data_IF_117931273043
#
_entry.id   IF_117931273043
#
_cell.length_a   1.000
_cell.length_b   1.000
_cell.length_c   1.000
_cell.angle_alpha   90.00
_cell.angle_beta   90.00
_cell.angle_gamma   90.00
#
_symmetry.space_group_name_H-M   'P 1'
#
loop_
_entity.id
_entity.type
_entity.pdbx_description
1 polymer ?
#
# COMPACT_ATOMS: atom_id res chain seq x y z
N UNK A 1 15.32 32.74 -18.53
CA UNK A 1 15.16 32.15 -19.54
C UNK A 1 13.56 31.94 -19.16
N UNK A 2 12.39 32.68 -19.69
CA UNK A 2 10.96 32.70 -19.16
C UNK A 2 10.12 31.24 -19.55
N UNK A 3 9.71 30.42 -18.60
CA UNK A 3 9.10 28.83 -18.80
C UNK A 3 7.83 29.03 -19.85
N UNK A 4 7.59 28.59 -20.54
CA UNK A 4 6.37 28.85 -21.73
C UNK A 4 5.07 28.28 -21.02
N UNK A 5 4.13 28.76 -20.78
CA UNK A 5 2.60 28.38 -20.27
C UNK A 5 2.50 26.82 -20.70
N UNK A 6 2.05 26.03 -19.67
CA UNK A 6 1.33 24.56 -19.78
C UNK A 6 0.13 24.54 -20.11
N UNK A 7 -0.05 24.08 -21.48
CA UNK A 7 -1.54 24.20 -22.12
C UNK A 7 -1.71 22.49 -21.21
N UNK A 8 -2.82 22.97 -20.35
CA UNK A 8 -4.21 21.74 -19.72
C UNK A 8 -5.18 21.15 -21.41
N UNK A 9 -5.04 20.57 -21.69
CA UNK A 9 -6.14 20.11 -22.51
C UNK A 9 -7.12 18.73 -21.76
N UNK A 10 -8.21 19.19 -21.30
CA UNK A 10 -9.55 18.63 -20.95
C UNK A 10 -10.00 17.94 -22.04
N UNK A 11 -10.16 16.27 -21.78
CA UNK A 11 -10.25 15.44 -22.71
C UNK A 11 -12.34 15.56 -22.90
N UNK A 12 -12.79 15.99 -24.06
CA UNK A 12 -13.59 15.72 -24.16
C UNK A 12 -14.21 14.34 -25.13
N UNK A 13 -15.23 13.64 -24.61
CA UNK A 13 -15.80 12.69 -24.84
C UNK A 13 -15.20 12.30 -26.56
N UNK A 14 -14.85 11.57 -27.05
CA UNK A 14 -14.62 11.18 -28.10
C UNK A 14 -15.85 9.58 -28.75
N UNK A 15 -16.23 10.50 -29.40
CA UNK A 15 -17.54 9.21 -30.34
C UNK A 15 -16.36 9.16 -31.29
N UNK A 16 -16.35 7.34 -31.18
CA UNK A 16 -15.40 7.03 -32.22
C UNK A 16 -15.90 7.40 -33.98
N UNK A 17 -15.07 7.72 -34.68
CA UNK A 17 -15.22 7.72 -36.26
C UNK A 17 -13.92 7.35 -36.67
N UNK A 18 -14.04 6.01 -37.27
CA UNK A 18 -12.96 5.13 -37.92
C UNK A 18 -12.70 5.77 -39.50
N UNK A 19 -11.72 6.02 -39.76
CA UNK A 19 -11.11 6.69 -40.79
C UNK A 19 -9.81 5.60 -41.19
N UNK A 20 -9.32 4.83 -41.45
CA UNK A 20 -8.07 4.36 -41.55
C UNK A 20 -7.21 4.69 -42.84
N UNK A 21 -6.23 5.12 -42.28
CA UNK A 21 -5.04 4.98 -43.49
C UNK A 21 -3.63 5.58 -42.62
N UNK A 22 -2.72 4.22 -43.07
CA UNK A 22 -1.60 4.95 -42.25
C UNK A 22 -0.68 3.26 -42.01
N UNK A 23 0.17 3.43 -42.75
CA UNK A 23 1.21 2.15 -42.73
C UNK A 23 2.30 2.51 -42.07
N UNK A 24 2.36 1.22 -40.67
CA UNK A 24 3.00 1.17 -39.76
C UNK A 24 3.47 -0.18 -38.89
N UNK A 25 4.48 -0.84 -39.82
CA UNK A 25 4.55 -1.99 -39.02
C UNK A 25 4.29 -2.16 -38.21
N UNK A 26 3.58 -3.26 -37.86
CA UNK A 26 3.32 -3.53 -36.08
C UNK A 26 4.11 -4.57 -35.43
N UNK A 27 5.22 -4.02 -35.20
CA UNK A 27 5.81 -4.52 -34.13
C UNK A 27 5.13 -4.68 -32.70
N UNK A 28 4.70 -5.58 -32.22
CA UNK A 28 4.18 -5.71 -30.71
C UNK A 28 5.90 -5.48 -29.96
N UNK A 29 5.74 -4.28 -29.61
CA UNK A 29 6.81 -4.16 -28.71
C UNK A 29 5.92 -3.73 -27.52
N UNK A 30 5.83 -5.05 -26.87
CA UNK A 30 5.54 -4.90 -25.72
C UNK A 30 6.35 -4.31 -24.87
N UNK A 31 6.05 -3.01 -24.35
CA UNK A 31 6.85 -2.44 -23.66
C UNK A 31 6.60 -2.23 -21.57
N UNK A 32 6.40 -3.45 -21.59
CA UNK A 32 5.59 -3.55 -20.01
C UNK A 32 7.46 -3.49 -19.58
N UNK A 33 7.60 -2.68 -18.65
CA UNK A 33 9.02 -2.84 -17.95
C UNK A 33 9.25 -4.47 -17.05
N UNK A 34 10.39 -4.75 -17.62
CA UNK A 34 10.79 -6.16 -17.63
C UNK A 34 11.23 -6.11 -16.15
N UNK A 35 10.57 -7.06 -15.61
CA UNK A 35 10.95 -7.23 -13.93
C UNK A 35 11.96 -7.77 -13.51
N UNK A 36 12.97 -6.85 -13.04
CA UNK A 36 14.28 -7.42 -12.45
C UNK A 36 14.37 -9.06 -12.57
N UNK A 37 14.62 -9.80 -13.20
CA UNK A 37 14.94 -11.34 -13.14
C UNK A 37 15.58 -11.28 -11.93
N UNK A 38 15.71 -11.51 -10.39
CA UNK A 38 15.90 -11.95 -9.32
C UNK A 38 15.02 -13.06 -8.89
N UNK A 39 15.80 -13.97 -8.30
CA UNK A 39 15.18 -15.06 -8.59
C UNK A 39 13.83 -15.48 -7.23
N UNK A 40 12.89 -16.30 -7.27
CA UNK A 40 12.13 -16.29 -6.27
C UNK A 40 12.55 -16.82 -5.01
N UNK A 41 12.65 -15.61 -4.11
CA UNK A 41 13.17 -15.81 -2.73
C UNK A 41 12.05 -16.57 -2.40
N UNK A 42 11.73 -17.86 -2.23
CA UNK A 42 10.82 -18.86 -1.66
C UNK A 42 11.07 -18.08 -0.18
N UNK A 43 10.64 -17.90 0.44
CA UNK A 43 10.51 -17.11 1.76
C UNK A 43 9.30 -18.70 2.53
N UNK A 44 9.96 -19.67 3.00
CA UNK A 44 9.33 -20.61 3.34
C UNK A 44 8.05 -20.66 4.47
N UNK A 45 7.68 -21.50 4.88
CA UNK A 45 7.07 -21.80 6.09
C UNK A 45 7.67 -20.97 7.20
N UNK A 46 6.88 -20.55 8.24
CA UNK A 46 7.04 -19.65 9.21
C UNK A 46 6.91 -18.15 9.09
N UNK A 47 6.87 -17.53 8.08
CA UNK A 47 6.76 -16.24 8.37
C UNK A 47 5.91 -15.49 9.39
N UNK A 48 5.00 -16.18 9.05
CA UNK A 48 4.09 -15.92 10.76
C UNK A 48 4.47 -15.37 11.65
N UNK A 49 4.97 -16.74 12.41
CA UNK A 49 5.43 -17.07 13.33
C UNK A 49 6.92 -16.02 13.35
N UNK A 50 7.61 -15.82 12.73
CA UNK A 50 8.56 -14.12 13.01
C UNK A 50 7.65 -12.97 12.90
N UNK A 51 6.33 -12.74 12.37
CA UNK A 51 5.90 -12.05 12.33
C UNK A 51 5.18 -11.68 13.91
N UNK A 52 4.76 -12.56 14.32
CA UNK A 52 4.72 -12.85 15.78
C UNK A 52 5.74 -13.05 17.05
N UNK A 53 6.99 -13.09 16.36
CA UNK A 53 8.35 -13.21 17.34
C UNK A 53 8.16 -11.62 18.31
N UNK A 54 8.50 -12.24 19.61
CA UNK A 54 8.21 -11.32 20.48
C UNK A 54 9.39 -9.86 20.07
N UNK A 55 10.26 -10.13 19.67
CA UNK A 55 11.52 -9.23 19.18
C UNK A 55 10.89 -7.97 17.79
N UNK A 56 10.05 -8.37 17.39
CA UNK A 56 9.33 -8.09 15.81
C UNK A 56 8.20 -7.01 16.71
N UNK A 57 7.46 -8.08 17.52
CA UNK A 57 6.41 -7.16 17.74
C UNK A 57 6.41 -6.00 18.72
N UNK A 58 7.58 -6.49 19.91
CA UNK A 58 8.52 -5.09 20.27
C UNK A 58 8.77 -3.96 19.56
N UNK A 59 9.74 -4.61 18.38
CA UNK A 59 9.72 -2.96 17.46
C UNK A 59 8.63 -3.03 16.73
N UNK A 60 7.74 -3.07 16.50
CA UNK A 60 6.65 -2.94 15.80
C UNK A 60 5.74 -1.79 16.67
N UNK A 61 5.66 -2.37 18.22
CA UNK A 61 5.05 -1.49 18.88
C UNK A 61 6.13 -0.29 19.41
N UNK A 62 7.35 0.14 19.11
CA UNK A 62 7.87 1.32 19.69
C UNK A 62 7.81 1.87 18.52
N UNK A 63 7.91 1.56 17.15
CA UNK A 63 7.44 2.34 15.54
C UNK A 63 6.20 2.85 15.90
N UNK A 64 4.78 1.88 16.12
CA UNK A 64 3.44 2.78 16.49
C UNK A 64 3.67 4.12 17.17
N UNK A 65 3.88 3.18 18.61
CA UNK A 65 4.50 4.74 19.54
C UNK A 65 4.77 6.24 18.92
N UNK A 66 5.85 5.74 17.93
CA UNK A 66 6.93 6.77 17.39
C UNK A 66 5.91 8.10 16.62
N UNK A 67 4.88 6.94 15.82
CA UNK A 67 4.22 7.67 15.17
C UNK A 67 2.55 8.49 15.32
N UNK A 68 2.88 8.46 17.07
CA UNK A 68 1.61 8.87 17.29
C UNK A 68 0.20 9.09 17.52
N UNK A 69 0.22 8.31 15.68
CA UNK A 69 -1.48 8.52 15.32
C UNK A 69 -3.06 8.33 16.19
N UNK A 70 -3.76 8.70 15.86
CA UNK A 70 -5.02 8.82 16.34
C UNK A 70 -5.61 7.76 17.09
N UNK A 71 -6.88 7.53 17.97
CA UNK A 71 -7.34 6.23 18.33
C UNK A 71 -8.25 5.56 17.14
N UNK A 72 -8.22 4.41 17.26
CA UNK A 72 -9.45 4.26 15.79
C UNK A 72 -10.94 3.83 16.60
N UNK A 73 -11.49 3.06 15.94
CA UNK A 73 -13.06 2.70 16.17
C UNK A 73 -13.06 2.76 17.75
N UNK A 74 -12.42 1.96 18.43
CA UNK A 74 -12.49 1.44 19.85
C UNK A 74 -12.31 2.66 20.92
N UNK A 75 -11.68 3.86 20.26
CA UNK A 75 -11.41 4.92 20.88
C UNK A 75 -9.57 4.66 22.34
N UNK A 76 -9.42 3.34 21.69
CA UNK A 76 -8.18 3.26 22.27
C UNK A 76 -6.81 4.17 21.78
N UNK A 77 -6.75 4.68 22.74
CA UNK A 77 -5.21 5.64 22.63
C UNK A 77 -3.95 4.65 22.64
N UNK A 78 -2.35 5.07 22.72
CA UNK A 78 -1.86 4.23 22.46
C UNK A 78 -1.20 4.13 24.03
N UNK A 79 -1.58 4.98 24.68
CA UNK A 79 -1.41 4.08 26.55
C UNK A 79 -2.30 3.05 27.21
N UNK A 80 -3.49 3.71 26.73
CA UNK A 80 -4.85 2.63 26.95
C UNK A 80 -4.24 1.25 26.78
N UNK A 81 -4.08 1.09 25.01
CA UNK A 81 -3.94 0.08 23.91
C UNK A 81 -2.54 -0.84 24.84
N UNK A 82 -1.83 -0.11 25.41
CA UNK A 82 -0.21 -0.57 25.75
C UNK A 82 -0.54 -1.65 27.25
N UNK A 83 -1.66 -1.14 28.03
CA UNK A 83 -2.19 -1.70 28.94
C UNK A 83 -3.06 -3.02 28.67
N UNK A 84 -3.40 -2.49 27.81
CA UNK A 84 -4.82 -3.66 27.24
C UNK A 84 -3.42 -4.68 26.59
N UNK A 85 -2.32 -4.37 25.62
CA UNK A 85 -1.50 -5.64 25.30
C UNK A 85 -1.16 -6.12 26.24
N UNK A 86 -1.28 -6.05 27.56
CA UNK A 86 -0.56 -6.91 28.79
C UNK A 86 -1.11 -7.88 28.91
N UNK A 87 -2.34 -8.39 28.82
CA UNK A 87 -3.08 -9.55 29.10
C UNK A 87 -3.80 -9.99 27.72
N UNK A 88 -3.97 -9.05 26.99
CA UNK A 88 -4.90 -9.35 25.60
C UNK A 88 -3.67 -10.02 24.54
N UNK A 89 -2.06 -9.72 24.52
CA UNK A 89 -1.20 -10.10 23.66
C UNK A 89 -1.36 -11.75 23.07
N UNK A 90 -1.24 -12.32 24.58
CA UNK A 90 -0.88 -13.73 24.21
C UNK A 90 -2.51 -14.18 23.57
N UNK A 91 -3.65 -13.99 23.61
CA UNK A 91 -4.91 -14.47 23.40
C UNK A 91 -4.87 -13.75 21.72
N UNK A 92 -4.31 -12.53 21.67
CA UNK A 92 -4.36 -12.05 19.99
C UNK A 92 -3.27 -12.83 19.07
N UNK A 93 -2.10 -13.86 19.58
CA UNK A 93 -1.00 -14.13 19.07
C UNK A 93 -2.01 -15.66 18.28
N UNK A 94 -2.30 -16.49 19.57
CA UNK A 94 -3.29 -17.72 19.34
C UNK A 94 -4.27 -17.40 18.09
N UNK A 95 -5.28 -16.04 18.34
CA UNK A 95 -5.81 -16.16 17.64
C UNK A 95 -5.30 -16.29 15.62
N UNK A 96 -4.43 -14.91 15.62
CA UNK A 96 -3.80 -14.92 14.23
C UNK A 96 -2.72 -16.19 14.33
N UNK A 97 -2.74 -17.10 14.95
CA UNK A 97 -1.50 -18.58 14.47
C UNK A 97 -2.71 -19.03 13.99
N UNK A 98 -3.68 -19.67 14.70
CA UNK A 98 -5.10 -20.30 14.58
C UNK A 98 -6.19 -19.61 13.69
N UNK A 99 -5.37 -18.43 12.57
CA UNK A 99 -6.47 -17.91 11.44
C UNK A 99 -7.77 -17.28 11.97
N UNK A 100 -7.78 -17.28 13.31
CA UNK A 100 -9.76 -16.71 13.74
C UNK A 100 -9.57 -15.25 14.01
N UNK A 101 -8.26 -14.51 13.62
CA UNK A 101 -8.41 -13.19 14.36
C UNK A 101 -8.64 -12.30 13.28
N UNK A 102 -9.76 -11.71 13.61
CA UNK A 102 -10.50 -10.28 12.92
C UNK A 102 -10.41 -9.36 12.92
N UNK A 103 -9.25 -8.33 12.01
CA UNK A 103 -9.60 -7.17 12.00
C UNK A 103 -10.06 -5.92 12.76
N UNK A 104 -10.53 -5.11 13.51
CA UNK A 104 -11.02 -4.45 13.76
C UNK A 104 -11.68 -3.59 12.20
N UNK A 105 -13.10 -2.89 11.85
CA UNK A 105 -13.11 -1.83 11.23
C UNK A 105 -12.19 -0.46 11.04
N UNK A 106 -11.75 -0.29 10.08
CA UNK A 106 -10.98 1.26 10.21
C UNK A 106 -11.96 2.53 10.55
N UNK A 107 -11.34 3.29 11.27
CA UNK A 107 -12.90 4.78 11.39
C UNK A 107 -12.43 5.38 10.35
N UNK A 108 -13.60 5.60 9.72
CA UNK A 108 -13.43 6.85 8.56
C UNK A 108 -13.15 8.37 8.99
N UNK A 109 -11.88 8.94 8.43
CA UNK A 109 -12.15 10.79 9.24
C UNK A 109 -12.06 11.58 8.04
N UNK A 110 -12.62 11.76 7.22
CA UNK A 110 -12.40 13.21 6.70
C UNK A 110 -11.55 14.21 6.39
N UNK A 111 -10.23 14.95 5.90
CA UNK A 111 -9.23 15.55 5.72
C UNK A 111 -9.70 16.63 4.21
N UNK A 112 -10.44 17.77 4.80
CA UNK A 112 -10.39 18.49 3.61
C UNK A 112 -9.58 19.08 3.21
N UNK A 113 -9.38 19.03 1.82
CA UNK A 113 -8.61 19.39 1.00
C UNK A 113 -9.01 20.95 0.63
N UNK A 114 -7.74 21.66 0.01
CA UNK A 114 -7.94 22.51 -0.49
C UNK A 114 -8.79 23.33 -1.75
N UNK A 115 -8.90 22.13 -2.25
CA UNK A 115 -10.21 22.23 -3.25
C UNK A 115 -11.68 22.05 -3.15
N UNK A 116 -11.94 22.54 -1.31
CA UNK A 116 -12.85 21.50 -0.81
C UNK A 116 -13.84 20.36 -1.24
N UNK A 117 -12.66 19.44 -1.86
CA UNK A 117 -13.19 17.64 -1.63
C UNK A 117 -12.13 17.61 -0.61
N UNK A 118 -12.97 16.43 -0.12
CA UNK A 118 -12.40 15.58 1.49
C UNK A 118 -11.80 14.65 1.25
N UNK A 119 -10.55 14.19 1.78
CA UNK A 119 -10.04 13.14 1.12
C UNK A 119 -10.15 11.79 2.72
N UNK A 120 -11.05 10.82 2.71
CA UNK A 120 -11.17 9.68 3.47
C UNK A 120 -10.28 9.27 4.00
N UNK A 121 -9.70 8.99 5.08
CA UNK A 121 -8.65 8.36 5.89
C UNK A 121 -9.49 7.19 6.59
N UNK A 122 -8.94 6.24 6.68
CA UNK A 122 -9.21 5.15 7.27
C UNK A 122 -8.11 4.46 8.37
N UNK A 123 -8.57 5.07 9.92
CA UNK A 123 -7.72 4.63 10.74
C UNK A 123 -7.87 3.43 11.37
N UNK A 124 -7.02 2.65 11.39
CA UNK A 124 -7.43 0.90 12.54
C UNK A 124 -7.09 1.37 13.68
N UNK A 125 -7.59 0.16 14.50
CA UNK A 125 -6.89 0.42 15.93
C UNK A 125 -5.77 0.54 15.88
N UNK A 126 -5.06 0.73 17.63
CA UNK A 126 -4.08 0.70 17.66
C UNK A 126 -3.31 -0.76 17.46
N UNK A 127 -4.29 -2.06 17.72
CA UNK A 127 -3.68 -3.08 18.23
C UNK A 127 -3.38 -3.76 16.96
N UNK A 128 -4.02 -3.72 15.29
CA UNK A 128 -4.59 -2.95 13.95
C UNK A 128 -3.22 -2.87 13.62
N UNK A 129 -2.81 -1.68 14.04
CA UNK A 129 -1.30 -1.00 13.12
C UNK A 129 -0.21 -1.69 14.11
N UNK A 130 -0.55 -2.17 15.49
CA UNK A 130 0.49 -3.00 15.46
C UNK A 130 0.81 -4.28 14.90
N UNK A 131 -0.29 -4.69 14.63
CA UNK A 131 -0.46 -6.68 13.32
C UNK A 131 0.44 -6.27 12.33
N UNK A 132 -0.22 -5.07 11.54
CA UNK A 132 0.15 -4.59 10.56
C UNK A 132 1.98 -4.39 10.44
N UNK A 133 2.15 -3.07 11.38
CA UNK A 133 3.30 -2.74 11.71
C UNK A 133 4.60 -3.88 11.53
N UNK A 134 3.96 -5.09 12.25
CA UNK A 134 4.47 -6.43 12.57
C UNK A 134 4.78 -7.08 11.30
N UNK A 135 3.84 -7.25 10.56
CA UNK A 135 3.54 -7.54 9.09
C UNK A 135 4.81 -7.02 8.41
N UNK A 136 4.52 -5.75 8.39
CA UNK A 136 5.55 -4.26 7.25
C UNK A 136 6.94 -4.99 7.84
N UNK A 137 7.56 -5.22 8.52
CA UNK A 137 9.00 -5.67 9.08
C UNK A 137 9.56 -6.63 8.58
N UNK A 138 8.75 -8.11 8.67
CA UNK A 138 9.01 -9.31 8.08
C UNK A 138 8.94 -9.02 6.17
N UNK A 139 8.11 -8.81 5.65
CA UNK A 139 7.50 -8.73 4.64
C UNK A 139 8.64 -7.92 3.42
N UNK A 140 9.06 -6.54 4.03
CA UNK A 140 9.43 -5.61 3.53
C UNK A 140 11.13 -6.00 2.68
N UNK A 141 11.48 -6.33 3.84
CA UNK A 141 13.11 -7.49 3.23
C UNK A 141 12.96 -7.68 1.98
N UNK A 142 11.37 -8.75 1.97
CA UNK A 142 11.84 -9.71 0.89
C UNK A 142 10.91 -9.21 -0.28
N UNK A 143 10.20 -8.05 -0.20
CA UNK A 143 9.18 -7.19 -1.56
C UNK A 143 10.36 -5.98 -1.74
N UNK A 144 11.33 -5.48 -1.16
CA UNK A 144 11.42 -3.91 -1.30
C UNK A 144 12.43 -4.18 -2.66
N UNK A 145 13.80 -5.35 -2.41
CA UNK A 145 14.80 -5.62 -3.53
C UNK A 145 14.13 -6.22 -4.81
N UNK A 146 12.52 -6.24 -5.25
CA UNK A 146 11.95 -6.52 -6.27
C UNK A 146 11.33 -5.41 -7.08
N UNK A 147 11.52 -4.27 -6.25
CA UNK A 147 11.10 -3.15 -6.92
C UNK A 147 11.94 -2.19 -7.75
N UNK A 148 10.77 -1.55 -8.92
CA UNK A 148 11.98 -1.04 -9.80
C UNK A 148 13.20 0.09 -9.05
N UNK A 149 14.32 0.16 -9.61
CA UNK A 149 15.44 1.00 -9.05
C UNK A 149 14.79 2.42 -9.24
N UNK A 150 14.02 2.77 -10.14
CA UNK A 150 12.87 4.05 -10.28
C UNK A 150 11.97 4.12 -9.15
N UNK A 151 11.70 3.13 -8.76
CA UNK A 151 10.23 3.45 -7.44
C UNK A 151 11.06 3.82 -6.27
N UNK A 152 10.82 5.18 -5.95
CA UNK A 152 11.44 6.06 -5.03
C UNK A 152 9.96 5.99 -3.66
N UNK A 153 8.76 5.73 -3.81
CA UNK A 153 7.56 6.00 -2.90
C UNK A 153 8.21 5.30 -1.52
N UNK A 154 7.66 5.24 -0.85
CA UNK A 154 7.54 4.28 0.73
C UNK A 154 8.65 3.39 0.93
N UNK A 155 9.57 3.32 0.48
CA UNK A 155 10.89 2.51 0.56
C UNK A 155 11.69 2.73 1.64
N UNK A 156 12.45 2.34 2.53
CA UNK A 156 13.58 2.97 3.30
C UNK A 156 14.95 2.95 2.74
N UNK A 157 15.19 3.99 2.58
CA UNK A 157 16.55 4.69 2.43
C UNK A 157 16.40 5.21 0.75
N UNK A 158 15.21 5.08 0.93
CA UNK A 158 14.70 6.29 -0.96
C UNK A 158 14.22 7.45 -0.24
N UNK A 159 13.91 8.81 -1.34
CA UNK A 159 13.26 10.09 -0.72
C UNK A 159 13.08 10.57 -1.97
N UNK A 160 11.76 11.40 -1.82
CA UNK A 160 11.66 12.56 -2.81
C UNK A 160 12.14 13.00 -3.68
N UNK A 161 13.26 13.54 -3.01
CA UNK A 161 14.55 14.36 -3.59
C UNK A 161 15.50 13.32 -4.31
N UNK A 162 15.19 12.37 -4.32
CA UNK A 162 15.88 11.03 -5.20
C UNK A 162 15.36 10.98 -6.85
N UNK A 163 13.85 11.08 -6.35
CA UNK A 163 13.48 11.09 -7.97
C UNK A 163 13.34 12.47 -8.56
N UNK A 164 13.39 13.27 -7.78
CA UNK A 164 13.98 14.58 -8.52
C UNK A 164 15.34 14.85 -9.02
N UNK A 165 16.44 14.42 -8.67
CA UNK A 165 17.55 14.18 -8.96
C UNK A 165 17.71 12.98 -10.41
N UNK A 166 16.71 11.83 -10.13
CA UNK A 166 16.92 11.16 -10.90
C UNK A 166 16.06 12.05 -12.49
N UNK A 167 14.89 13.09 -12.39
CA UNK A 167 14.27 13.87 -13.12
C UNK A 167 14.77 14.85 -14.11
N UNK A 168 15.85 15.28 -12.87
CA UNK A 168 16.82 15.74 -13.70
C UNK A 168 18.03 15.35 -14.50
N UNK A 169 18.30 14.21 -14.07
CA UNK A 169 19.23 13.68 -15.23
C UNK A 169 18.61 13.33 -16.34
N UNK A 170 17.46 12.71 -16.67
CA UNK A 170 16.86 12.74 -17.74
C UNK A 170 16.19 14.14 -18.45
N UNK A 171 16.37 15.31 -18.05
CA UNK A 171 16.16 16.83 -18.50
C UNK A 171 17.83 17.20 -19.15
N UNK A 172 18.68 16.78 -18.53
CA UNK A 172 19.82 16.67 -18.94
C UNK A 172 20.03 16.13 -19.83
N UNK A 173 19.75 14.63 -20.43
CA UNK A 173 20.14 14.09 -21.44
C UNK A 173 19.56 14.06 -21.81
N UNK A 174 18.83 15.24 -22.51
CA UNK A 174 17.91 15.62 -23.63
C UNK A 174 16.46 15.53 -23.23
N UNK A 175 15.94 14.60 -22.65
CA UNK A 175 14.93 14.06 -22.93
C UNK A 175 13.98 15.26 -21.94
N UNK A 176 13.26 16.08 -23.03
CA UNK A 176 12.26 17.15 -22.73
C UNK A 176 10.62 16.99 -22.34
N UNK A 177 10.40 15.76 -23.04
CA UNK A 177 8.97 15.89 -22.64
C UNK A 177 8.52 14.51 -21.27
N UNK A 178 7.64 15.28 -20.96
CA UNK A 178 7.43 14.38 -19.39
C UNK A 178 5.86 13.89 -19.65
N UNK A 179 5.43 12.31 -19.46
CA UNK A 179 3.91 11.95 -19.94
C UNK A 179 3.83 11.86 -18.17
N UNK A 180 2.77 12.88 -17.97
CA UNK A 180 2.29 12.45 -16.22
C UNK A 180 1.28 11.57 -16.22
N UNK A 181 1.37 10.58 -15.67
CA UNK A 181 0.55 9.52 -15.51
C UNK A 181 -0.32 9.48 -14.09
N UNK A 182 -1.27 9.88 -13.57
CA UNK A 182 -1.81 10.23 -11.94
C UNK A 182 -2.97 8.80 -11.90
N UNK A 183 -3.03 7.82 -11.26
CA UNK A 183 -3.77 6.97 -10.88
C UNK A 183 -4.62 7.33 -9.83
N UNK A 184 -5.82 8.01 -10.63
CA UNK A 184 -7.02 8.76 -9.52
C UNK A 184 -7.60 7.22 -8.49
N UNK A 185 -7.64 8.14 -7.58
CA UNK A 185 -8.31 6.79 -6.87
C UNK A 185 -7.63 5.62 -6.17
N UNK A 186 -6.08 5.63 -6.55
CA UNK A 186 -5.80 4.03 -6.29
C UNK A 186 -6.06 3.07 -5.68
N UNK A 187 -6.04 3.56 -4.46
CA UNK A 187 -6.00 3.09 -3.05
C UNK A 187 -7.88 2.52 -3.15
N UNK A 188 -8.79 3.51 -3.83
CA UNK A 188 -10.03 3.04 -3.32
C UNK A 188 -10.66 1.84 -4.50
N UNK A 189 -9.46 1.87 -5.78
CA UNK A 189 -9.90 0.71 -6.83
C UNK A 189 -8.82 -0.43 -6.70
N UNK A 190 -7.86 -0.62 -5.82
CA UNK A 190 -7.31 -1.68 -5.81
C UNK A 190 -8.39 -3.17 -5.86
N UNK A 191 -7.99 -4.10 -6.60
CA UNK A 191 -8.32 -5.71 -6.73
C UNK A 191 -7.80 -6.29 -5.57
N UNK A 192 -8.32 -6.99 -4.79
CA UNK A 192 -8.34 -7.75 -3.53
C UNK A 192 -7.63 -8.99 -3.87
N UNK A 193 -7.98 -9.70 -5.05
CA UNK A 193 -7.21 -10.87 -5.76
C UNK A 193 -6.54 -10.88 -6.49
N UNK A 194 -6.50 -9.05 -7.13
CA UNK A 194 -5.04 -9.47 -7.60
C UNK A 194 -4.05 -9.08 -7.16
N UNK A 195 -3.87 -7.81 -5.99
CA UNK A 195 -3.42 -7.85 -5.02
C UNK A 195 -2.62 -9.14 -4.39
N UNK A 196 -3.36 -9.98 -4.20
CA UNK A 196 -3.29 -11.17 -2.71
C UNK A 196 -2.62 -12.07 -4.00
N UNK A 197 -2.85 -12.43 -5.31
CA UNK A 197 -2.36 -13.09 -6.62
C UNK A 197 -0.95 -12.60 -6.51
N UNK A 198 -0.82 -11.58 -6.76
CA UNK A 198 0.79 -11.06 -6.69
C UNK A 198 1.58 -11.05 -5.83
N UNK A 199 1.08 -11.01 -4.62
CA UNK A 199 1.84 -11.77 -2.82
C UNK A 199 1.58 -12.64 -2.96
N UNK A 200 1.39 -14.01 -3.21
CA UNK A 200 1.13 -15.09 -3.81
C UNK A 200 2.36 -15.75 -4.32
N UNK A 201 2.70 -15.00 -5.38
CA UNK A 201 4.12 -15.68 -5.95
C UNK A 201 5.13 -14.93 -5.33
N UNK A 202 5.36 -14.44 -4.83
CA UNK A 202 6.38 -13.90 -3.41
C UNK A 202 6.45 -14.42 -2.37
N UNK A 203 4.91 -14.62 -1.83
CA UNK A 203 5.28 -15.18 0.05
C UNK A 203 4.70 -16.83 -0.27
N UNK A 204 5.00 -17.38 0.17
CA UNK A 204 4.84 -18.87 0.38
C UNK A 204 3.85 -19.00 1.64
N UNK A 205 3.99 -18.23 2.50
CA UNK A 205 3.28 -18.77 4.03
C UNK A 205 1.69 -17.98 3.61
N UNK A 206 0.92 -18.93 3.49
CA UNK A 206 -0.95 -19.13 3.72
C UNK A 206 -1.27 -18.50 4.73
N UNK A 207 -0.63 -18.26 5.89
CA UNK A 207 -0.92 -17.55 7.21
C UNK A 207 -1.29 -16.05 7.09
N UNK A 208 0.27 -15.97 6.56
CA UNK A 208 0.37 -14.38 6.19
C UNK A 208 -0.97 -13.54 5.06
N UNK A 209 -0.69 -14.23 3.68
CA UNK A 209 -1.07 -13.92 3.46
C UNK A 209 -3.02 -14.24 3.31
N UNK A 210 -3.32 -14.71 4.31
CA UNK A 210 -4.90 -15.03 5.22
C UNK A 210 -5.33 -13.71 6.02
N UNK A 211 -4.05 -13.80 6.50
CA UNK A 211 -3.91 -12.22 7.59
C UNK A 211 -3.62 -10.52 6.68
N UNK A 212 -2.92 -10.99 5.64
CA UNK A 212 -3.14 -9.90 4.68
C UNK A 212 -5.02 -9.76 4.64
N UNK A 213 -5.00 -10.93 3.54
CA UNK A 213 -6.64 -10.25 3.05
C UNK A 213 -7.65 -10.28 4.38
N UNK A 214 -7.43 -10.57 5.75
CA UNK A 214 -8.71 -9.83 6.04
C UNK A 214 -8.30 -8.79 6.48
N UNK A 215 -6.90 -8.00 6.64
CA UNK A 215 -6.93 -6.91 6.58
C UNK A 215 -7.92 -5.99 5.43
N UNK A 216 -7.39 -6.34 4.41
CA UNK A 216 -8.18 -5.79 3.09
C UNK A 216 -9.73 -5.39 3.38
N UNK A 217 -10.44 -6.81 3.77
CA UNK A 217 -11.52 -7.61 4.24
C UNK A 217 -12.41 -6.64 4.79
N UNK A 218 -11.32 -5.88 6.28
CA UNK A 218 -11.60 -5.02 6.97
C UNK A 218 -12.59 -4.04 6.48
N UNK A 219 -13.91 -3.72 7.35
CA UNK A 219 -15.00 -3.04 6.63
C UNK A 219 -14.15 -1.63 6.97
N UNK A 220 -15.36 -0.52 6.53
CA UNK A 220 -15.07 1.02 7.24
C UNK A 220 -16.10 1.20 8.13
N UNK A 221 -16.07 1.86 9.03
CA UNK A 221 -16.38 2.36 10.04
C UNK A 221 -16.89 3.73 9.73
N UNK A 222 -18.63 3.99 9.45
CA UNK A 222 -18.79 5.47 9.34
C UNK A 222 -20.22 5.99 9.97
N UNK A 223 -20.68 6.35 11.49
CA UNK A 223 -21.18 7.10 12.11
C UNK A 223 -22.69 5.89 12.46
N UNK A 224 -21.63 4.86 12.83
CA UNK A 224 -22.17 3.41 13.94
C UNK A 224 -22.76 2.30 12.72
N UNK A 225 -22.33 2.71 11.59
CA UNK A 225 -22.53 1.12 10.35
C UNK A 225 -21.18 0.65 9.73
N UNK A 226 -21.29 -0.81 9.66
CA UNK A 226 -19.94 -1.48 8.86
C UNK A 226 -20.40 -1.40 7.99
N UNK A 227 -19.60 -0.89 6.49
CA UNK A 227 -19.84 -1.17 5.27
C UNK A 227 -18.73 -2.08 4.86
N UNK A 228 -19.30 -3.18 4.28
CA UNK A 228 -18.01 -4.22 3.64
C UNK A 228 -17.12 -3.41 2.40
N UNK A 229 -16.23 -4.07 2.23
CA UNK A 229 -15.34 -3.64 0.98
C UNK A 229 -14.97 -4.97 0.32
N UNK A 230 -15.61 -4.61 -1.24
CA UNK A 230 -15.24 -5.40 -2.20
C UNK A 230 -13.98 -5.05 -2.80
N UNK A 231 -13.60 -3.87 -3.05
CA UNK A 231 -12.14 -2.80 -3.53
C UNK A 231 -11.84 -2.02 -2.64
N UNK A 232 -10.33 -2.07 -2.62
CA UNK A 232 -9.71 -0.70 -2.37
C UNK A 232 -8.64 -1.55 -0.83
N UNK A 233 -7.78 -0.74 -0.23
CA UNK A 233 -7.00 -0.64 0.66
C UNK A 233 -7.23 0.52 1.88
N UNK A 234 -7.71 0.73 3.02
CA UNK A 234 -7.64 1.62 3.89
C UNK A 234 -6.37 2.10 3.75
N UNK A 235 -6.34 3.88 3.39
CA UNK A 235 -5.39 4.83 3.52
C UNK A 235 -5.07 5.44 5.14
N UNK A 236 -4.47 4.60 5.81
CA UNK A 236 -3.95 5.13 6.92
C UNK A 236 -3.30 3.74 7.75
N UNK A 237 -3.28 2.81 7.19
CA UNK A 237 -2.98 0.97 8.14
C UNK A 237 -1.16 1.09 7.74
N UNK A 238 -0.28 0.89 8.56
CA UNK A 238 0.98 0.46 8.18
C UNK A 238 1.79 -0.10 6.57
N UNK A 239 0.42 -1.39 6.53
CA UNK A 239 0.56 -2.08 5.41
C UNK A 239 0.32 -1.59 3.95
N UNK A 240 -0.59 -0.30 4.25
CA UNK A 240 -1.45 0.19 3.19
C UNK A 240 0.16 0.61 1.73
N UNK A 241 1.03 1.43 2.03
CA UNK A 241 1.50 1.75 1.32
C UNK A 241 2.61 0.95 0.35
N UNK A 242 3.42 -0.24 1.11
CA UNK A 242 4.49 -1.39 0.30
C UNK A 242 3.64 -2.37 -0.27
N UNK A 243 1.86 -2.70 0.17
CA UNK A 243 1.34 -3.42 -0.31
C UNK A 243 0.89 -3.29 -2.01
N UNK A 244 0.46 -1.88 -2.44
CA UNK A 244 0.27 -1.30 -3.33
C UNK A 244 1.35 -1.25 -4.45
N UNK A 245 2.67 -0.98 -3.77
CA UNK A 245 3.35 -0.39 -5.30
C UNK A 245 3.53 -2.21 -5.75
N UNK A 246 3.11 -3.27 -4.98
CA UNK A 246 2.82 -4.83 -5.72
C UNK A 246 2.14 -4.54 -7.33
N UNK A 247 0.92 -3.72 -6.60
CA UNK A 247 0.36 -3.39 -7.82
C UNK A 247 0.01 -2.35 -8.73
N UNK A 248 1.48 -1.49 -8.80
CA UNK A 248 1.38 -0.44 -10.03
C UNK A 248 2.63 -0.76 -10.81
N UNK A 249 3.41 -1.42 -10.12
CA UNK A 249 4.10 -2.43 -11.91
C UNK A 249 3.90 -3.57 -12.49
#
# INVERSE_FOLDING_TARGET
MSMGKALHQMSASAERVAACDGEAVVQAASDEARPTRHGTVDAGPGLLAQVLARENMQRAWKRVKANKGAAGMDGMDIAATGRYLVTALPTIRAQVMAGTYRPSPVRRVGIPKPDGSERELGIPTVVDRLIQQAVLQVLQPLIDPTFSEHSHGFRPGRRARDAVLAAQQYVQQGYRIVVDVDLEKFFDRVNHDVLIGRLQKRIGDAGVIRLIRSFLNAGIMQDGVVTERGRGTPQGGPLTPPTTEQTAV
#
